data_IF_879940157575
#
_entry.id   IF_879940157575
#
_cell.length_a   1.000
_cell.length_b   1.000
_cell.length_c   1.000
_cell.angle_alpha   90.00
_cell.angle_beta   90.00
_cell.angle_gamma   90.00
#
_symmetry.space_group_name_H-M   'P 1'
#
loop_
_entity.id
_entity.type
_entity.pdbx_description
1 polymer ?
#
# COMPACT_ATOMS: atom_id res chain seq x y z
N UNK A 1 31.03 6.02 -8.58
CA UNK A 1 30.70 5.03 -8.46
C UNK A 1 29.72 5.23 -6.52
N UNK A 2 30.69 5.71 -5.86
CA UNK A 2 30.32 5.72 -4.56
C UNK A 2 28.90 6.54 -3.74
N UNK A 3 28.67 7.48 -4.68
CA UNK A 3 27.39 7.88 -4.48
C UNK A 3 26.05 7.32 -5.08
N UNK A 4 26.00 6.92 -6.04
CA UNK A 4 25.08 5.84 -6.40
C UNK A 4 24.80 4.61 -5.13
N UNK A 5 25.73 4.07 -5.03
CA UNK A 5 25.95 2.50 -3.81
C UNK A 5 25.17 2.75 -3.33
N UNK A 6 25.20 4.41 -2.28
CA UNK A 6 24.69 4.88 -1.27
C UNK A 6 23.46 5.28 -1.21
N UNK A 7 22.32 5.71 -2.69
CA UNK A 7 21.18 5.79 -2.77
C UNK A 7 20.80 3.97 -3.00
N UNK A 8 21.11 3.44 -3.46
CA UNK A 8 20.62 2.05 -3.46
C UNK A 8 20.41 1.60 -2.43
N UNK A 9 21.60 1.66 -1.44
CA UNK A 9 21.21 1.51 -0.27
C UNK A 9 20.08 1.88 0.62
N UNK A 10 19.50 3.54 0.51
CA UNK A 10 18.71 4.15 1.42
C UNK A 10 17.20 3.64 0.35
N UNK A 11 17.35 3.47 -0.70
CA UNK A 11 16.03 2.56 -1.42
C UNK A 11 15.96 1.78 -0.59
N UNK A 12 16.89 0.43 -0.42
CA UNK A 12 16.79 -0.94 0.13
C UNK A 12 16.30 -0.81 1.58
N UNK A 13 16.63 -0.09 2.42
CA UNK A 13 16.88 0.36 3.34
C UNK A 13 15.27 0.74 3.95
N UNK A 14 14.62 1.70 2.83
CA UNK A 14 13.53 2.37 2.95
C UNK A 14 12.23 1.36 2.66
N UNK A 15 12.28 -0.18 1.91
CA UNK A 15 11.37 -0.77 1.44
C UNK A 15 10.89 -1.68 3.12
N UNK A 16 13.03 -2.02 3.38
CA UNK A 16 12.69 -3.02 4.74
C UNK A 16 12.03 -1.91 5.68
N UNK A 17 12.65 -0.65 5.74
CA UNK A 17 11.35 -0.24 7.17
C UNK A 17 10.31 0.01 6.99
N UNK A 18 9.51 -0.05 5.55
CA UNK A 18 8.20 0.60 5.37
C UNK A 18 7.79 -0.71 5.79
N UNK A 19 8.10 -2.16 5.25
CA UNK A 19 7.42 -3.36 5.04
C UNK A 19 7.64 -3.66 6.89
N UNK A 20 8.60 -3.59 7.52
CA UNK A 20 8.90 -3.65 8.97
C UNK A 20 7.63 -2.86 9.56
N UNK A 21 7.60 -1.64 9.19
CA UNK A 21 6.73 -0.74 10.07
C UNK A 21 5.19 -0.90 9.46
N UNK A 22 5.15 -1.19 8.87
CA UNK A 22 3.50 -0.95 8.42
C UNK A 22 2.93 -2.00 9.24
N UNK A 23 3.06 -3.25 9.53
CA UNK A 23 2.39 -4.31 10.83
C UNK A 23 2.22 -3.36 12.12
N UNK A 24 3.52 -2.38 12.55
CA UNK A 24 3.40 -1.67 13.84
C UNK A 24 2.67 -1.06 13.65
N UNK A 25 2.02 0.10 13.00
CA UNK A 25 1.19 1.44 12.60
C UNK A 25 -0.47 0.60 12.41
N UNK A 26 -0.44 -0.70 11.82
CA UNK A 26 -1.99 -1.45 12.34
C UNK A 26 -2.20 -1.86 13.73
N UNK A 27 -0.64 -2.58 14.21
CA UNK A 27 -1.11 -3.21 15.59
C UNK A 27 -1.26 -1.75 15.98
N UNK A 28 -0.71 -0.70 16.41
CA UNK A 28 -0.51 0.54 16.95
C UNK A 28 -2.35 1.43 16.62
N UNK A 29 -3.08 1.27 15.79
CA UNK A 29 -3.87 1.38 15.16
C UNK A 29 -5.49 0.81 15.98
N UNK A 30 -5.19 -0.55 15.93
CA UNK A 30 -5.85 -1.26 16.75
C UNK A 30 -5.86 -1.27 17.85
N UNK A 31 -4.96 -0.78 18.81
CA UNK A 31 -4.50 -0.74 20.55
C UNK A 31 -5.34 0.77 20.17
N UNK A 32 -5.41 1.62 19.67
CA UNK A 32 -6.38 2.81 19.72
C UNK A 32 -7.60 2.91 19.99
N UNK A 33 -7.82 2.07 18.37
CA UNK A 33 -9.04 2.29 18.83
C UNK A 33 -9.45 1.31 19.84
N UNK A 34 -9.39 0.05 20.42
CA UNK A 34 -9.83 -0.59 21.42
C UNK A 34 -9.85 0.45 22.61
N UNK A 35 -9.13 0.98 22.97
CA UNK A 35 -8.43 2.23 24.50
C UNK A 35 -9.71 3.01 24.14
N UNK A 36 -10.18 3.83 23.18
CA UNK A 36 -11.32 4.01 23.01
C UNK A 36 -12.90 3.77 23.00
N UNK A 37 -12.88 2.57 22.61
CA UNK A 37 -13.72 1.80 22.87
C UNK A 37 -13.59 1.62 24.58
N UNK A 38 -13.24 1.29 25.48
CA UNK A 38 -12.84 1.61 26.62
C UNK A 38 -12.61 0.18 26.55
N UNK A 39 -12.14 -0.23 26.12
CA UNK A 39 -11.12 -1.83 26.62
C UNK A 39 -9.78 -1.92 26.62
N UNK A 40 -9.25 -2.88 27.00
CA UNK A 40 -7.63 -2.36 27.21
C UNK A 40 -6.68 -3.02 25.55
N UNK A 41 -7.38 -3.64 24.70
CA UNK A 41 -6.81 -4.15 23.39
C UNK A 41 -5.78 -4.55 23.39
N UNK A 42 -5.63 -5.58 22.02
CA UNK A 42 -4.28 -6.36 22.12
C UNK A 42 -2.88 -5.78 22.08
N UNK A 43 -1.83 -6.77 21.78
CA UNK A 43 -0.26 -5.82 22.24
C UNK A 43 0.29 -4.97 20.77
N UNK A 44 0.77 -3.81 20.81
CA UNK A 44 1.22 -3.47 19.35
C UNK A 44 2.03 -4.41 18.53
N UNK A 45 2.51 -5.32 18.66
CA UNK A 45 3.18 -5.88 18.06
C UNK A 45 2.16 -7.61 18.09
N UNK A 46 1.11 -7.59 17.98
CA UNK A 46 0.30 -8.27 17.21
C UNK A 46 0.31 -8.83 16.25
N UNK A 47 0.33 -7.91 14.72
CA UNK A 47 0.19 -7.98 13.61
C UNK A 47 1.52 -8.90 13.57
N UNK A 48 2.82 -9.18 13.65
CA UNK A 48 3.96 -9.67 14.04
C UNK A 48 3.98 -11.41 13.87
N UNK A 49 3.28 -11.64 15.68
CA UNK A 49 2.98 -13.06 15.73
C UNK A 49 2.01 -13.27 15.03
N UNK A 50 0.82 -12.80 14.42
CA UNK A 50 -0.39 -13.27 13.40
C UNK A 50 0.45 -13.27 12.27
N UNK A 51 1.09 -12.77 10.98
CA UNK A 51 2.20 -12.97 10.37
C UNK A 51 3.11 -14.34 10.95
N UNK A 52 3.60 -14.14 11.60
CA UNK A 52 4.53 -15.51 11.82
C UNK A 52 3.98 -16.76 12.04
N UNK A 53 2.57 -17.01 12.83
CA UNK A 53 2.00 -18.03 12.82
C UNK A 53 1.21 -17.79 11.15
N UNK A 54 0.78 -16.96 10.32
CA UNK A 54 0.12 -17.05 9.28
C UNK A 54 0.95 -18.17 8.23
N UNK A 55 2.22 -17.50 7.83
CA UNK A 55 3.94 -18.17 7.45
C UNK A 55 3.84 -19.74 7.57
N UNK A 56 3.74 -20.18 9.02
CA UNK A 56 3.76 -21.17 9.52
C UNK A 56 2.29 -22.45 9.27
N UNK A 57 1.49 -21.67 9.24
CA UNK A 57 0.19 -22.30 8.62
C UNK A 57 0.35 -23.29 6.95
N UNK A 58 -0.30 -24.25 6.59
CA UNK A 58 -0.74 -24.66 5.14
C UNK A 58 -1.77 -23.68 4.47
N UNK A 59 -1.17 -23.92 3.25
CA UNK A 59 -2.24 -23.00 2.33
C UNK A 59 -3.46 -24.04 2.12
N UNK A 60 -4.95 -23.46 2.32
CA UNK A 60 -5.30 -24.02 1.52
C UNK A 60 -6.25 -23.40 0.31
N UNK A 61 -6.57 -24.14 -0.87
CA UNK A 61 -7.22 -23.54 -1.61
C UNK A 61 -8.28 -24.27 -1.81
N UNK A 62 -9.41 -23.82 -2.55
CA UNK A 62 -10.63 -24.11 -2.92
C UNK A 62 -10.76 -24.94 -4.02
N UNK A 63 -10.92 -25.97 -4.17
CA UNK A 63 -11.66 -26.86 -5.32
C UNK A 63 -12.26 -25.96 -6.87
N UNK A 64 -12.62 -25.40 -6.63
CA UNK A 64 -13.05 -24.36 -7.57
C UNK A 64 -12.22 -23.28 -8.27
N UNK A 65 -11.40 -22.84 -7.36
CA UNK A 65 -10.69 -21.42 -7.30
C UNK A 65 -9.37 -21.43 -8.72
N UNK A 66 -9.61 -20.25 -9.62
CA UNK A 66 -8.45 -20.65 -10.49
C UNK A 66 -7.36 -20.14 -10.38
N UNK A 67 -6.37 -20.32 -11.10
CA UNK A 67 -4.53 -19.82 -11.09
C UNK A 67 -4.71 -18.03 -10.65
N UNK A 68 -6.00 -17.25 -10.57
CA UNK A 68 -6.19 -16.07 -9.96
C UNK A 68 -6.26 -15.96 -8.66
N UNK A 69 -6.44 -16.57 -8.36
CA UNK A 69 -6.77 -16.91 -6.29
C UNK A 69 -5.69 -16.57 -5.45
N UNK A 70 -4.68 -17.86 -6.48
CA UNK A 70 -3.19 -18.00 -5.89
C UNK A 70 -2.18 -16.64 -6.43
N UNK A 71 -2.77 -16.47 -7.49
CA UNK A 71 -1.95 -14.95 -7.98
C UNK A 71 -2.01 -13.65 -7.15
N UNK A 72 -3.48 -13.31 -6.85
CA UNK A 72 -3.67 -11.91 -6.45
C UNK A 72 -3.12 -11.10 -4.56
N UNK A 73 -2.66 -12.54 -3.80
CA UNK A 73 -1.56 -12.28 -3.15
C UNK A 73 -0.27 -11.26 -3.07
N UNK A 74 0.16 -12.14 -4.38
CA UNK A 74 1.53 -11.83 -4.76
C UNK A 74 1.17 -10.46 -5.27
N UNK A 75 0.54 -10.37 -6.41
CA UNK A 75 0.08 -8.86 -7.30
C UNK A 75 0.15 -8.10 -6.22
N UNK A 76 -0.80 -7.91 -5.04
CA UNK A 76 -1.02 -7.18 -4.28
C UNK A 76 -0.06 -6.83 -3.52
N UNK A 77 0.90 -7.55 -3.12
CA UNK A 77 1.97 -7.14 -2.12
C UNK A 77 3.31 -6.65 -2.86
N UNK A 78 3.39 -6.99 -4.18
CA UNK A 78 4.41 -6.58 -5.07
C UNK A 78 3.93 -5.19 -5.56
N UNK A 79 2.21 -5.01 -5.99
CA UNK A 79 1.98 -3.39 -6.34
C UNK A 79 2.19 -2.65 -4.98
N UNK A 80 1.88 -2.63 -4.02
CA UNK A 80 2.32 -2.26 -2.44
C UNK A 80 4.23 -1.76 -2.53
N UNK A 81 5.07 -2.46 -2.27
CA UNK A 81 6.60 -2.85 -2.77
C UNK A 81 6.63 -1.58 -3.68
N UNK A 82 6.02 -1.76 -4.45
CA UNK A 82 6.37 -0.88 -6.26
C UNK A 82 6.36 0.71 -5.58
N UNK A 83 4.81 0.72 -5.43
CA UNK A 83 4.47 2.47 -4.64
C UNK A 83 5.36 2.81 -3.66
N UNK A 84 5.89 1.71 -2.35
CA UNK A 84 6.98 2.06 -1.72
C UNK A 84 8.31 2.57 -2.79
N UNK A 85 8.73 1.70 -3.43
CA UNK A 85 9.66 2.36 -4.66
C UNK A 85 9.66 3.76 -5.46
N UNK A 86 8.84 3.74 -5.50
CA UNK A 86 8.09 5.44 -5.58
C UNK A 86 8.23 6.26 -5.15
N UNK A 87 7.39 6.37 -4.13
CA UNK A 87 7.71 7.64 -3.12
C UNK A 87 8.61 7.43 -2.03
N UNK A 88 9.16 8.97 -1.97
CA UNK A 88 9.74 9.16 -1.08
C UNK A 88 9.48 9.12 0.70
N UNK A 89 9.61 8.33 1.31
CA UNK A 89 9.03 7.96 2.36
C UNK A 89 10.20 8.71 3.48
N UNK A 90 11.31 8.33 3.11
CA UNK A 90 12.49 8.45 4.47
C UNK A 90 13.26 9.75 3.84
N UNK A 91 13.24 9.81 2.72
CA UNK A 91 14.19 11.18 2.09
C UNK A 91 13.51 12.09 1.64
N UNK A 92 14.43 13.34 1.51
CA UNK A 92 14.36 14.33 0.97
C UNK A 92 14.72 14.70 -0.24
N UNK A 93 15.21 13.73 -0.76
CA UNK A 93 16.05 13.81 -2.26
C UNK A 93 15.36 12.56 -3.23
N UNK A 94 16.06 12.79 -4.10
CA UNK A 94 15.37 11.40 -4.84
C UNK A 94 16.25 9.61 -5.59
N UNK A 95 15.59 9.09 -4.87
CA UNK A 95 15.85 7.93 -5.02
C UNK A 95 16.04 7.11 -6.34
N UNK A 96 16.92 6.37 -6.95
CA UNK A 96 17.60 6.15 -8.37
C UNK A 96 16.27 5.39 -8.78
N UNK A 97 15.08 4.63 -7.83
CA UNK A 97 13.61 3.78 -8.87
C UNK A 97 13.10 5.20 -8.54
N UNK A 98 12.79 6.17 -8.15
CA UNK A 98 11.87 7.29 -7.84
C UNK A 98 11.26 8.18 -8.93
N UNK A 99 12.15 7.69 -10.15
CA UNK A 99 11.70 8.47 -11.50
C UNK A 99 11.02 7.42 -12.66
N UNK A 100 11.05 6.24 -12.09
CA UNK A 100 10.35 4.97 -12.91
C UNK A 100 8.60 5.50 -12.87
N UNK A 101 7.86 6.08 -12.19
CA UNK A 101 6.78 6.41 -12.04
C UNK A 101 6.26 7.71 -11.04
N UNK A 102 5.20 8.09 -11.86
CA UNK A 102 4.75 9.33 -11.06
C UNK A 102 3.28 9.02 -10.51
N UNK A 103 2.86 10.18 -9.57
CA UNK A 103 1.75 9.82 -8.36
C UNK A 103 0.90 9.12 -9.38
N UNK A 104 0.33 9.29 -10.77
CA UNK A 104 -0.83 8.67 -11.30
C UNK A 104 -0.38 7.20 -11.48
N UNK A 105 0.98 6.76 -11.70
CA UNK A 105 1.05 5.31 -11.56
C UNK A 105 0.86 4.65 -10.15
N UNK A 106 1.32 5.31 -9.22
CA UNK A 106 0.85 4.72 -8.29
C UNK A 106 -0.25 5.05 -7.61
N UNK A 107 -1.53 5.88 -8.49
CA UNK A 107 -3.01 5.46 -7.93
C UNK A 107 -3.20 4.04 -8.83
N UNK A 108 -2.74 4.15 -10.01
CA UNK A 108 -3.23 2.77 -10.96
C UNK A 108 -2.39 1.13 -9.85
N UNK A 109 -1.42 1.30 -9.65
CA UNK A 109 -0.72 0.85 -8.32
C UNK A 109 -1.82 -0.24 -7.23
N UNK A 110 -2.45 1.05 -6.76
CA UNK A 110 -3.62 1.27 -5.63
C UNK A 110 -4.87 0.30 -6.39
N UNK A 111 -5.33 0.88 -7.56
CA UNK A 111 -6.39 0.25 -8.00
C UNK A 111 -6.28 -0.75 -7.86
N UNK A 112 -4.82 -1.27 -8.90
CA UNK A 112 -4.66 -3.08 -9.63
C UNK A 112 -4.53 -3.79 -8.55
N UNK A 113 -4.04 -3.36 -7.21
CA UNK A 113 -4.13 -4.14 -5.75
C UNK A 113 -5.64 -4.63 -6.01
N UNK A 114 -6.32 -3.79 -5.28
CA UNK A 114 -7.71 -3.88 -5.24
C UNK A 114 -8.88 -4.75 -6.16
N UNK A 115 -8.61 -4.17 -7.62
CA UNK A 115 -8.76 -5.16 -8.35
C UNK A 115 -8.49 -6.62 -8.63
N UNK A 116 -7.75 -7.36 -8.12
CA UNK A 116 -7.12 -8.45 -7.93
C UNK A 116 -7.77 -8.74 -6.63
N UNK A 117 -7.56 -8.31 -5.49
CA UNK A 117 -8.78 -8.86 -4.45
C UNK A 117 -10.07 -8.64 -5.23
N UNK A 118 -10.77 -7.98 -5.16
CA UNK A 118 -11.78 -7.86 -5.87
C UNK A 118 -12.19 -8.97 -6.83
N UNK A 119 -11.58 -9.24 -7.60
CA UNK A 119 -11.13 -10.69 -8.86
C UNK A 119 -10.93 -11.65 -8.15
N UNK A 120 -10.12 -12.03 -7.54
CA UNK A 120 -10.05 -13.02 -6.39
C UNK A 120 -11.37 -13.86 -5.55
N UNK A 121 -11.92 -12.84 -5.06
CA UNK A 121 -13.17 -12.88 -3.83
C UNK A 121 -14.28 -13.53 -5.12
N UNK A 122 -14.17 -12.86 -6.42
CA UNK A 122 -15.04 -13.45 -7.52
C UNK A 122 -14.94 -14.85 -8.11
N UNK A 123 -13.84 -15.24 -7.93
CA UNK A 123 -13.24 -16.62 -8.56
C UNK A 123 -13.33 -17.74 -7.90
N UNK A 124 -13.88 -16.94 -6.14
CA UNK A 124 -14.20 -18.70 -5.92
C UNK A 124 -15.74 -19.12 -5.71
N UNK A 125 -16.55 -18.29 -6.54
CA UNK A 125 -17.97 -18.65 -6.98
C UNK A 125 -18.80 -18.72 -5.70
N UNK A 126 -18.30 -18.23 -4.12
CA UNK A 126 -19.29 -18.46 -2.81
C UNK A 126 -20.12 -17.33 -2.93
N UNK A 127 -21.34 -17.25 -2.48
CA UNK A 127 -22.33 -16.36 -1.92
C UNK A 127 -21.57 -15.19 -1.19
N UNK A 128 -20.31 -15.34 -0.09
CA UNK A 128 -19.89 -14.26 0.03
C UNK A 128 -18.76 -13.76 -0.32
N UNK A 129 -17.95 -14.65 -1.15
CA UNK A 129 -17.22 -13.71 -1.94
C UNK A 129 -18.01 -12.27 -2.96
N UNK A 130 -18.71 -12.72 -3.52
CA UNK A 130 -19.92 -11.51 -4.48
C UNK A 130 -20.79 -10.82 -3.76
N UNK A 131 -21.29 -10.90 -2.37
CA UNK A 131 -21.67 -10.47 -1.36
C UNK A 131 -20.49 -9.22 -1.15
N UNK A 132 -19.39 -9.14 -0.64
CA UNK A 132 -18.56 -9.03 0.34
C UNK A 132 -17.63 -7.85 -1.19
N UNK A 133 -17.21 -8.59 -2.22
CA UNK A 133 -16.75 -7.93 -3.41
C UNK A 133 -17.64 -7.06 -4.00
N UNK A 134 -18.78 -6.82 -4.39
CA UNK A 134 -20.31 -6.08 -4.17
C UNK A 134 -19.80 -4.43 -3.36
N UNK A 135 -19.79 -4.83 -2.39
CA UNK A 135 -19.97 -3.53 -1.28
C UNK A 135 -18.41 -2.63 -1.24
N UNK A 136 -17.29 -3.64 -1.27
CA UNK A 136 -15.99 -3.39 -2.02
C UNK A 136 -15.79 -2.29 -2.73
N UNK A 137 -16.54 -2.92 -4.05
CA UNK A 137 -15.99 -2.11 -5.19
C UNK A 137 -17.26 -0.67 -5.69
N UNK A 138 -18.42 -0.83 -4.46
CA UNK A 138 -19.34 0.45 -4.58
C UNK A 138 -18.37 1.51 -3.95
N UNK A 139 -17.07 1.31 -2.47
CA UNK A 139 -16.62 2.14 -1.56
C UNK A 139 -15.47 2.29 -3.16
N UNK A 140 -15.18 1.29 -3.77
CA UNK A 140 -13.67 1.55 -4.69
C UNK A 140 -13.81 3.07 -5.67
N UNK A 141 -15.28 2.72 -6.40
CA UNK A 141 -15.79 3.57 -7.32
C UNK A 141 -15.87 4.96 -7.24
N UNK A 142 -16.14 5.49 -5.59
CA UNK A 142 -15.90 6.90 -5.23
C UNK A 142 -14.68 6.99 -4.77
N UNK A 143 -13.85 6.26 -3.91
CA UNK A 143 -12.59 6.70 -3.68
C UNK A 143 -11.20 6.72 -4.63
N UNK A 144 -11.20 5.61 -5.99
CA UNK A 144 -10.25 6.36 -7.06
C UNK A 144 -10.66 7.30 -7.65
N UNK A 145 -11.73 8.13 -8.07
CA UNK A 145 -11.82 8.93 -8.77
C UNK A 145 -11.19 10.37 -7.76
N UNK A 146 -11.54 10.16 -6.59
CA UNK A 146 -10.93 11.38 -5.31
C UNK A 146 -9.40 11.41 -5.46
N UNK A 147 -8.89 10.34 -5.03
CA UNK A 147 -7.46 10.26 -5.43
C UNK A 147 -6.94 10.82 -6.66
N UNK A 148 -6.87 10.63 -7.80
CA UNK A 148 -6.95 10.51 -8.85
C UNK A 148 -6.95 12.25 -8.86
N UNK A 149 -8.23 13.07 -8.65
CA UNK A 149 -8.81 14.45 -8.41
C UNK A 149 -6.95 15.41 -7.75
N UNK A 150 -6.95 14.52 -6.40
CA UNK A 150 -6.45 15.28 -5.36
C UNK A 150 -4.32 15.31 -5.97
N UNK A 151 -4.48 14.04 -6.69
CA UNK A 151 -2.86 14.23 -7.76
C UNK A 151 -2.65 15.26 -8.27
N UNK A 152 -3.81 15.31 -9.09
CA UNK A 152 -3.91 16.08 -10.28
C UNK A 152 -3.61 17.47 -9.82
N UNK A 153 -4.49 17.83 -8.91
CA UNK A 153 -4.63 19.27 -7.88
C UNK A 153 -3.19 19.74 -7.56
N UNK A 154 -2.63 18.50 -6.61
CA UNK A 154 -1.10 18.36 -6.45
C UNK A 154 -0.71 18.98 -7.49
N UNK A 155 -0.35 18.21 -8.08
CA UNK A 155 0.44 18.26 -9.58
C UNK A 155 0.27 19.91 -10.41
N UNK A 156 -0.81 19.85 -10.31
CA UNK A 156 -1.01 21.69 -11.19
C UNK A 156 0.20 22.58 -10.25
N UNK A 157 0.21 22.70 -9.04
CA UNK A 157 0.49 23.46 -7.98
C UNK A 157 1.94 23.06 -7.91
N UNK A 158 2.27 22.27 -8.12
CA UNK A 158 4.09 21.52 -7.98
C UNK A 158 4.69 21.59 -9.60
N UNK A 159 3.96 21.75 -10.65
CA UNK A 159 4.01 21.88 -12.06
C UNK A 159 5.00 20.54 -12.94
N UNK A 160 4.39 19.58 -11.47
CA UNK A 160 5.49 18.00 -11.81
C UNK A 160 4.45 16.84 -11.43
N UNK A 161 4.15 16.35 -11.83
CA UNK A 161 4.10 15.02 -11.54
C UNK A 161 4.36 13.78 -10.59
N UNK A 162 6.10 13.98 -10.69
CA UNK A 162 7.06 12.95 -9.79
C UNK A 162 6.49 13.50 -8.28
N UNK A 163 6.28 12.26 -7.66
CA UNK A 163 6.49 12.39 -6.10
C UNK A 163 6.93 13.55 -5.33
N UNK A 164 8.19 13.08 -6.01
CA UNK A 164 9.71 13.81 -4.95
C UNK A 164 9.24 14.92 -5.06
N UNK A 165 9.03 15.91 -6.54
CA UNK A 165 9.03 17.20 -6.72
C UNK A 165 7.77 17.92 -5.91
N UNK A 166 6.64 16.79 -5.65
CA UNK A 166 5.34 17.39 -5.20
C UNK A 166 5.48 17.59 -3.76
N UNK A 167 6.23 16.42 -3.20
CA UNK A 167 7.15 16.28 -1.71
C UNK A 167 7.72 17.76 -1.92
N UNK A 168 8.44 18.26 -1.89
CA UNK A 168 9.48 19.36 -1.58
C UNK A 168 8.87 20.22 -1.96
N UNK A 169 8.06 20.86 -2.81
CA UNK A 169 7.16 22.01 -3.10
C UNK A 169 6.24 22.10 -2.06
N UNK A 170 5.42 20.90 -1.44
CA UNK A 170 4.22 20.98 -0.22
C UNK A 170 5.09 21.54 0.58
N UNK A 171 6.02 20.78 0.97
CA UNK A 171 7.06 21.13 2.09
C UNK A 171 7.46 22.63 2.35
N UNK A 172 8.16 23.53 1.19
CA UNK A 172 8.63 24.12 1.08
C UNK A 172 7.65 25.86 1.36
N UNK A 173 6.23 25.35 0.96
CA UNK A 173 4.71 25.97 0.57
C UNK A 173 4.12 25.96 1.93
N UNK A 174 4.49 25.38 2.55
CA UNK A 174 4.13 25.01 4.09
C UNK A 174 4.55 26.61 5.34
N UNK A 175 4.12 27.49 5.89
CA UNK A 175 4.46 28.10 6.52
C UNK A 175 4.69 27.75 7.86
N UNK A 176 5.95 26.72 7.88
CA UNK A 176 6.52 27.12 9.62
C UNK A 176 7.26 27.93 10.23
#
# INVERSE_FOLDING_TARGET
MDIYLNSTIFQIFQVIIVLAFSPFIAGFISKMEEIFEGRRGPSVFQPYYDLHKLFHKEILVPSGASFIFGLTPFVSFVSMVLITLLLPVLTIYPLPLGFMGDMLAGAFLFSLSSFFINLASLDLSTSYGGLGSSRATLLAILSEPTLILVFVGVALIAKSTLPYVMLHVIVSSMPL
#
